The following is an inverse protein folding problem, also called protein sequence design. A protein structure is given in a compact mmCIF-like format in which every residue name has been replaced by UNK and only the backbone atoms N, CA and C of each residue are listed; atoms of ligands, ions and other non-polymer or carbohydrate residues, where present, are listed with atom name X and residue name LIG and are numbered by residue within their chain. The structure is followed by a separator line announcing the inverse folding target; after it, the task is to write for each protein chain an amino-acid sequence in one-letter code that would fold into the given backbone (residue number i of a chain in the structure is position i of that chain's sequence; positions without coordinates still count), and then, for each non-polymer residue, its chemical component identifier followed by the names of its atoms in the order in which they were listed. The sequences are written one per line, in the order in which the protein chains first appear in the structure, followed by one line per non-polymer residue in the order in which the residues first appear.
data_IF_890185208875
#
_entry.id   IF_890185208875
#
_cell.length_a   1.000
_cell.length_b   1.000
_cell.length_c   1.000
_cell.angle_alpha   90.00
_cell.angle_beta   90.00
_cell.angle_gamma   90.00
#
_symmetry.space_group_name_H-M   'P 1'
#
loop_
_entity.id
_entity.type
_entity.pdbx_description
1 polymer ?
#
# COMPACT_ATOMS: atom_id res chain seq x y z
N UNK A 1 1.32 -18.44 -38.49
CA UNK A 1 0.86 -17.51 -37.76
C UNK A 1 0.95 -18.32 -36.58
N UNK A 2 1.85 -17.87 -34.98
CA UNK A 2 1.08 -17.92 -33.74
C UNK A 2 0.64 -16.55 -33.57
N UNK A 3 -0.60 -17.22 -32.88
CA UNK A 3 -1.46 -15.85 -32.53
C UNK A 3 -0.86 -15.34 -31.59
N UNK A 4 -0.72 -13.81 -32.21
CA UNK A 4 0.29 -12.75 -31.86
C UNK A 4 -0.44 -12.62 -30.46
N UNK A 5 0.54 -12.89 -29.11
CA UNK A 5 -0.25 -12.60 -27.45
C UNK A 5 -0.24 -11.45 -27.28
N UNK A 6 -2.26 -11.55 -27.54
CA UNK A 6 -2.71 -9.96 -26.67
C UNK A 6 -2.21 -9.73 -25.53
N UNK A 7 -1.12 -8.43 -26.39
CA UNK A 7 -0.79 -8.19 -24.53
C UNK A 7 -1.87 -7.78 -23.76
N UNK A 8 -1.74 -8.63 -22.79
CA UNK A 8 -2.95 -8.39 -21.26
C UNK A 8 -2.73 -7.54 -20.18
N UNK A 9 -3.48 -6.38 -20.21
CA UNK A 9 -3.43 -5.09 -19.73
C UNK A 9 -3.97 -5.70 -17.84
N UNK A 10 -3.33 -5.14 -16.91
CA UNK A 10 -4.39 -5.08 -15.35
C UNK A 10 -4.51 -3.74 -15.39
N UNK A 11 -5.83 -3.29 -13.93
CA UNK A 11 -5.78 -2.06 -13.98
C UNK A 11 -5.76 -3.11 -11.69
N UNK A 12 -4.82 -2.07 -11.39
CA UNK A 12 -5.25 -2.05 -9.77
C UNK A 12 -5.46 -0.92 -9.58
N UNK A 13 -6.81 -1.79 -8.22
CA UNK A 13 -7.70 -0.16 -7.68
C UNK A 13 -7.11 -0.49 -6.60
N UNK A 14 -6.85 0.97 -5.18
CA UNK A 14 -7.04 0.60 -4.05
C UNK A 14 -7.59 1.37 -3.13
N UNK A 15 -8.55 1.07 -2.74
CA UNK A 15 -9.61 1.91 -1.81
C UNK A 15 -9.39 1.49 -0.71
N UNK A 16 -9.23 2.43 0.26
CA UNK A 16 -8.71 2.60 1.90
C UNK A 16 -10.19 2.48 2.80
N UNK A 17 -11.14 2.95 2.25
CA UNK A 17 -12.38 3.86 2.81
C UNK A 17 -13.61 2.72 2.47
N UNK A 18 -14.74 2.13 3.29
CA UNK A 18 -15.47 1.31 2.95
C UNK A 18 -16.88 2.30 2.23
N UNK A 19 -16.89 3.80 2.56
CA UNK A 19 -17.85 4.53 2.23
C UNK A 19 -18.07 4.38 0.65
N UNK A 20 -16.88 4.58 0.06
CA UNK A 20 -16.00 4.75 -1.07
C UNK A 20 -16.58 3.79 -1.77
N UNK A 21 -16.74 2.55 -1.15
CA UNK A 21 -16.50 1.44 -2.59
C UNK A 21 -18.25 1.23 -2.61
N UNK A 22 -19.50 2.01 -1.81
CA UNK A 22 -20.55 2.28 -2.28
C UNK A 22 -21.19 2.47 -3.83
N UNK A 23 -20.45 3.53 -4.13
CA UNK A 23 -20.49 3.52 -5.47
C UNK A 23 -19.97 2.69 -5.94
N UNK A 24 -18.77 2.37 -6.19
CA UNK A 24 -18.24 1.05 -7.38
C UNK A 24 -18.99 -0.36 -6.85
N UNK A 25 -19.58 -0.34 -5.70
CA UNK A 25 -20.58 -1.96 -5.74
C UNK A 25 -21.30 -1.96 -6.78
N UNK A 26 -22.48 -1.02 -7.41
CA UNK A 26 -23.06 -0.73 -8.18
C UNK A 26 -22.22 -0.72 -9.94
N UNK A 27 -21.11 -0.22 -9.92
CA UNK A 27 -20.17 -0.85 -10.68
C UNK A 27 -19.58 -2.00 -11.37
N UNK A 28 -19.05 -2.37 -9.88
CA UNK A 28 -18.66 -3.83 -9.71
C UNK A 28 -19.96 -5.27 -9.98
N UNK A 29 -21.28 -4.53 -9.37
CA UNK A 29 -22.06 -5.83 -9.74
C UNK A 29 -22.51 -5.18 -11.20
N UNK A 30 -22.44 -3.86 -11.69
CA UNK A 30 -22.97 -3.90 -13.28
C UNK A 30 -21.67 -4.74 -14.24
N UNK A 31 -20.44 -4.84 -13.92
CA UNK A 31 -19.46 -5.03 -14.84
C UNK A 31 -18.68 -6.34 -14.49
N UNK A 32 -19.07 -6.92 -13.20
CA UNK A 32 -18.35 -8.40 -13.01
C UNK A 32 -19.95 -9.06 -12.00
N UNK A 33 -20.92 -9.70 -13.13
CA UNK A 33 -22.15 -10.22 -12.04
C UNK A 33 -21.29 -11.79 -12.08
N UNK A 34 -21.65 -12.08 -10.55
CA UNK A 34 -21.23 -13.42 -10.24
C UNK A 34 -19.78 -13.43 -9.56
N UNK A 35 -18.74 -12.53 -9.13
CA UNK A 35 -17.70 -12.44 -8.65
C UNK A 35 -17.79 -12.25 -7.12
N UNK A 36 -17.82 -13.17 -6.28
CA UNK A 36 -18.08 -12.78 -4.61
C UNK A 36 -17.25 -12.37 -4.17
N UNK A 37 -17.28 -11.03 -4.31
CA UNK A 37 -15.31 -9.95 -3.94
C UNK A 37 -15.79 -9.88 -2.89
N UNK A 38 -14.35 -10.36 -2.13
CA UNK A 38 -14.13 -10.24 -0.67
C UNK A 38 -14.00 -8.47 -1.48
N UNK A 39 -14.83 -7.46 -0.38
CA UNK A 39 -14.56 -6.14 -0.43
C UNK A 39 -12.75 -5.46 0.69
N UNK A 40 -11.64 -5.95 0.50
CA UNK A 40 -10.78 -6.17 1.11
C UNK A 40 -10.06 -4.60 1.01
N UNK A 41 -10.61 -3.76 -0.39
CA UNK A 41 -10.17 -3.02 -0.78
C UNK A 41 -8.66 -2.71 -1.76
N UNK A 42 -8.70 -3.69 -2.29
CA UNK A 42 -7.97 -3.95 -3.55
C UNK A 42 -8.56 -4.82 -4.74
N UNK A 43 -8.69 -4.41 -5.88
CA UNK A 43 -8.75 -4.45 -6.76
C UNK A 43 -8.06 -4.88 -8.31
N UNK A 44 -8.03 -5.85 -8.65
CA UNK A 44 -7.08 -6.02 -10.20
C UNK A 44 -8.03 -6.66 -11.55
N UNK A 45 -8.14 -6.02 -12.27
CA UNK A 45 -8.75 -6.61 -13.46
C UNK A 45 -7.71 -6.45 -14.05
N UNK A 46 -8.68 -7.66 -15.37
CA UNK A 46 -7.95 -7.90 -16.58
C UNK A 46 -8.45 -7.64 -17.85
N UNK A 47 -7.94 -6.92 -18.69
CA UNK A 47 -8.55 -6.38 -19.97
C UNK A 47 -7.68 -7.08 -21.29
N UNK A 48 -8.30 -7.60 -22.30
CA UNK A 48 -7.78 -7.81 -23.51
C UNK A 48 -6.63 -7.53 -23.87
N UNK A 49 -6.61 -5.66 -23.73
CA UNK A 49 -5.46 -4.77 -24.42
C UNK A 49 -5.08 -3.55 -23.55
N UNK A 50 -4.27 -2.68 -23.45
CA UNK A 50 -3.47 -2.00 -22.94
C UNK A 50 -4.54 -0.47 -23.40
N UNK A 51 -4.84 -0.14 -24.85
CA UNK A 51 -5.96 0.75 -24.63
C UNK A 51 -7.44 0.42 -23.80
N UNK A 52 -8.03 -0.68 -23.87
CA UNK A 52 -8.81 -0.90 -23.39
C UNK A 52 -9.04 -0.78 -21.60
N UNK A 53 -7.80 -0.90 -21.19
CA UNK A 53 -7.46 -0.75 -19.72
C UNK A 53 -8.01 1.14 -19.58
N UNK A 54 -7.39 1.35 -20.07
CA UNK A 54 -6.86 3.14 -20.37
C UNK A 54 -8.11 3.91 -20.34
N UNK A 55 -9.54 3.07 -21.57
CA UNK A 55 -10.63 3.76 -21.30
C UNK A 55 -11.37 3.57 -20.33
N UNK A 56 -11.01 2.16 -19.95
CA UNK A 56 -12.16 1.68 -18.40
C UNK A 56 -11.70 2.93 -17.43
N UNK A 57 -10.40 3.35 -17.04
CA UNK A 57 -9.67 4.02 -15.69
C UNK A 57 -10.06 5.68 -16.44
N UNK A 58 -10.11 5.81 -17.61
CA UNK A 58 -10.67 7.13 -18.24
C UNK A 58 -12.04 7.60 -17.85
N UNK A 59 -12.64 6.01 -17.55
CA UNK A 59 -14.33 6.44 -17.42
C UNK A 59 -14.66 6.37 -15.95
N UNK A 60 -13.45 5.87 -14.69
CA UNK A 60 -13.80 6.45 -13.81
C UNK A 60 -13.76 7.53 -13.18
N UNK A 61 -14.51 7.29 -12.05
CA UNK A 61 -14.49 8.93 -11.53
C UNK A 61 -13.51 9.35 -10.49
N UNK A 62 -13.24 10.64 -11.09
CA UNK A 62 -11.40 11.53 -10.76
C UNK A 62 -11.12 10.58 -9.24
N UNK A 63 -11.69 10.40 -8.16
CA UNK A 63 -11.73 10.18 -6.79
C UNK A 63 -11.16 8.97 -7.12
N UNK A 64 -11.35 7.79 -7.77
CA UNK A 64 -11.14 6.77 -8.22
C UNK A 64 -9.93 6.29 -9.18
N UNK A 65 -10.17 7.73 -10.16
CA UNK A 65 -8.47 7.37 -11.15
C UNK A 65 -7.78 7.82 -10.49
N UNK A 66 -7.23 8.72 -9.28
CA UNK A 66 -6.57 8.97 -8.65
C UNK A 66 -5.83 7.13 -7.62
N UNK A 67 -6.51 6.56 -7.62
CA UNK A 67 -6.39 5.16 -7.16
C UNK A 67 -6.04 4.04 -7.83
N UNK A 68 -5.95 4.07 -8.52
CA UNK A 68 -6.20 3.40 -9.95
C UNK A 68 -4.45 3.49 -11.02
N UNK A 69 -3.81 2.18 -11.38
CA UNK A 69 -3.48 2.58 -12.24
C UNK A 69 -3.09 1.07 -13.11
N UNK A 70 -2.82 1.51 -14.28
CA UNK A 70 -2.76 0.59 -15.38
C UNK A 70 -1.40 -0.54 -15.37
N UNK A 71 -1.55 -1.15 -15.31
CA UNK A 71 -0.29 -2.32 -14.89
C UNK A 71 0.14 -3.58 -15.86
N UNK A 72 1.04 -4.30 -15.87
CA UNK A 72 1.53 -5.55 -16.99
C UNK A 72 1.59 -6.43 -15.56
N UNK A 73 1.71 -6.16 -14.62
CA UNK A 73 1.32 -7.45 -13.06
C UNK A 73 -0.05 -7.84 -13.19
N UNK A 74 -0.13 -9.11 -12.93
CA UNK A 74 -1.58 -9.23 -12.58
C UNK A 74 -1.91 -9.09 -11.43
N UNK A 75 -1.56 -8.87 -10.20
CA UNK A 75 -1.23 -8.46 -8.89
C UNK A 75 -0.58 -6.77 -8.88
N UNK A 76 -0.90 -6.52 -7.48
CA UNK A 76 -0.78 -4.92 -6.97
C UNK A 76 0.77 -5.57 -6.77
N UNK A 77 1.60 -6.29 -6.07
CA UNK A 77 3.04 -6.95 -6.14
C UNK A 77 3.56 -7.09 -7.09
N UNK A 78 3.06 -7.53 -7.61
CA UNK A 78 3.79 -8.10 -9.30
C UNK A 78 3.93 -6.59 -10.05
N UNK A 79 2.97 -5.88 -10.50
CA UNK A 79 3.60 -4.44 -10.69
C UNK A 79 4.58 -3.40 -10.03
N UNK A 80 4.31 -3.58 -8.65
CA UNK A 80 5.45 -3.14 -8.03
C UNK A 80 6.95 -3.56 -8.97
N UNK A 81 7.07 -4.81 -8.29
CA UNK A 81 8.06 -5.54 -8.70
C UNK A 81 8.47 -5.53 -10.22
N UNK A 82 7.90 -5.21 -10.96
CA UNK A 82 8.00 -4.53 -12.58
C UNK A 82 8.19 -2.78 -12.83
N UNK A 83 7.54 -2.24 -12.19
CA UNK A 83 7.71 -0.84 -12.11
C UNK A 83 9.44 -0.44 -11.34
N UNK A 84 10.00 -1.23 -10.35
CA UNK A 84 11.03 -1.41 -9.41
C UNK A 84 11.98 -1.53 -10.86
N UNK A 85 11.64 -2.84 -11.30
CA UNK A 85 12.76 -3.19 -11.66
C UNK A 85 13.00 -2.34 -13.71
N UNK A 86 11.64 -1.63 -14.26
CA UNK A 86 11.92 -0.90 -14.82
C UNK A 86 12.91 0.24 -15.05
N UNK A 87 12.70 0.79 -13.10
CA UNK A 87 12.92 2.00 -13.22
C UNK A 87 14.75 2.11 -12.40
N UNK A 88 14.46 0.92 -12.02
CA UNK A 88 16.14 0.37 -11.67
C UNK A 88 15.91 0.72 -9.94
N UNK A 89 14.88 1.01 -9.34
CA UNK A 89 15.27 1.47 -8.14
C UNK A 89 14.19 0.33 -7.29
N UNK A 90 15.02 0.32 -6.17
CA UNK A 90 14.92 -0.28 -4.68
C UNK A 90 14.12 -0.23 -3.90
N UNK A 91 12.99 -0.86 -2.68
CA UNK A 91 12.38 -0.49 -2.11
C UNK A 91 12.43 -1.36 -0.35
N UNK A 92 12.36 -0.47 0.58
CA UNK A 92 11.99 -0.95 2.28
C UNK A 92 11.10 -0.82 2.28
N UNK A 93 10.85 -1.44 3.94
CA UNK A 93 9.36 -1.25 4.09
C UNK A 93 9.59 -1.04 6.22
N UNK A 94 8.68 -0.32 6.32
CA UNK A 94 8.56 0.03 8.16
C UNK A 94 7.53 -0.78 8.54
N UNK A 95 7.04 -1.93 9.20
CA UNK A 95 5.84 -2.19 9.66
C UNK A 95 5.81 -2.12 11.52
N UNK A 96 4.12 -1.65 11.52
CA UNK A 96 3.85 -2.25 13.07
C UNK A 96 2.57 -2.80 13.55
N UNK A 97 1.78 -2.39 13.13
CA UNK A 97 0.19 -2.70 13.20
C UNK A 97 -0.01 -3.93 11.66
N UNK A 98 1.05 -3.96 10.77
CA UNK A 98 0.96 -4.71 9.58
C UNK A 98 1.68 -5.95 10.48
N UNK A 99 2.14 -6.46 10.85
CA UNK A 99 3.32 -7.07 11.71
C UNK A 99 3.90 -7.99 10.63
N UNK A 100 4.25 -7.62 9.31
CA UNK A 100 5.06 -8.08 8.40
C UNK A 100 4.57 -8.47 7.14
N UNK A 101 3.11 -7.92 7.39
CA UNK A 101 2.54 -8.52 5.99
C UNK A 101 2.88 -7.58 4.72
N UNK A 102 3.19 -6.45 4.99
CA UNK A 102 3.44 -5.90 3.71
C UNK A 102 5.00 -6.61 2.80
N UNK A 103 5.95 -6.95 3.63
CA UNK A 103 6.95 -7.41 3.45
C UNK A 103 6.35 -9.19 2.68
N UNK A 104 5.83 -9.92 3.90
CA UNK A 104 4.96 -11.10 3.34
C UNK A 104 4.38 -11.02 1.77
N UNK A 105 3.76 -10.21 1.33
CA UNK A 105 3.00 -9.71 -0.09
C UNK A 105 3.92 -9.49 -0.56
N UNK A 106 5.15 -8.49 -0.65
CA UNK A 106 6.13 -8.26 -1.76
C UNK A 106 7.06 -9.34 -2.13
N UNK A 107 7.90 -10.26 -0.86
CA UNK A 107 8.05 -11.60 -1.00
C UNK A 107 7.91 -12.42 -1.91
N UNK A 108 6.07 -12.74 -1.67
CA UNK A 108 5.65 -14.00 -2.50
C UNK A 108 5.62 -13.30 -4.24
N UNK A 109 5.72 -12.39 -4.30
CA UNK A 109 6.13 -12.53 -5.78
C UNK A 109 7.98 -12.48 -6.23
N UNK A 110 7.91 -14.34 -7.20
CA UNK A 110 9.47 -14.26 -8.10
C UNK A 110 9.97 -13.42 -8.37
N UNK A 111 11.64 -13.51 -7.70
CA UNK A 111 12.37 -12.15 -8.58
C UNK A 111 12.21 -11.35 -7.34
N UNK A 112 11.23 -11.14 -6.34
CA UNK A 112 11.23 -9.89 -5.37
C UNK A 112 12.76 -9.28 -5.12
N UNK A 113 13.74 -10.30 -4.53
CA UNK A 113 14.48 -10.17 -4.24
C UNK A 113 15.76 -8.89 -5.04
N UNK A 114 15.77 -8.99 -6.34
CA UNK A 114 16.10 -7.95 -7.27
C UNK A 114 16.00 -6.10 -6.41
N UNK A 115 14.99 -5.79 -5.91
CA UNK A 115 14.08 -4.96 -5.89
C UNK A 115 13.68 -4.99 -4.26
N UNK A 116 13.40 -5.69 -3.73
CA UNK A 116 13.25 -5.60 -2.32
C UNK A 116 14.28 -5.55 -1.56
N UNK A 117 14.59 -4.36 -0.23
CA UNK A 117 15.91 -4.79 0.09
C UNK A 117 16.10 -5.12 1.56
N UNK A 118 14.70 -5.31 1.66
CA UNK A 118 14.15 -5.82 3.52
C UNK A 118 12.82 -4.71 4.08
N UNK A 119 12.30 -5.28 5.16
CA UNK A 119 11.41 -4.16 5.90
C UNK A 119 11.95 -4.74 7.56
N UNK A 120 11.35 -3.72 8.46
CA UNK A 120 11.70 -3.59 9.83
C UNK A 120 10.15 -3.85 10.59
N UNK A 121 10.43 -4.68 11.49
CA UNK A 121 9.41 -4.83 12.14
C UNK A 121 8.93 -4.01 13.58
N UNK A 122 8.91 -2.94 13.13
CA UNK A 122 9.55 -2.06 14.35
C UNK A 122 8.03 -1.83 15.31
N UNK A 123 7.39 -3.36 16.01
CA UNK A 123 5.83 -3.18 16.91
C UNK A 123 6.16 -2.73 17.96
N UNK A 124 7.37 -2.38 18.80
CA UNK A 124 7.09 -1.22 19.87
C UNK A 124 8.09 -0.18 19.86
N UNK A 125 7.35 0.79 20.82
CA UNK A 125 8.73 1.75 20.95
C UNK A 125 9.59 2.04 20.80
N UNK A 126 10.66 0.68 21.40
CA UNK A 126 11.92 0.60 21.28
C UNK A 126 12.17 0.18 20.12
N UNK A 127 11.37 -0.70 19.52
CA UNK A 127 11.65 -1.31 17.89
C UNK A 127 12.10 0.02 17.26
N UNK A 128 11.16 0.92 17.26
CA UNK A 128 11.10 2.26 16.38
C UNK A 128 12.19 3.48 16.49
N UNK A 129 12.54 2.82 17.77
CA UNK A 129 13.56 4.11 18.39
C UNK A 129 14.82 3.31 18.14
N UNK A 130 15.43 2.30 18.06
CA UNK A 130 16.40 1.34 17.95
C UNK A 130 16.68 1.24 16.72
N UNK A 131 15.78 0.15 15.53
CA UNK A 131 15.60 -0.12 14.61
C UNK A 131 15.89 1.14 13.70
N UNK A 132 14.67 2.32 13.59
CA UNK A 132 14.29 3.52 12.47
C UNK A 132 15.01 4.59 13.14
N UNK A 133 15.36 4.65 14.42
CA UNK A 133 16.11 5.73 14.70
C UNK A 133 14.06 6.85 15.54
N UNK A 134 13.78 6.77 15.43
CA UNK A 134 12.65 7.66 15.79
C UNK A 134 13.44 7.96 16.99
N UNK A 135 13.14 9.01 17.35
CA UNK A 135 13.52 9.77 19.06
C UNK A 135 12.66 9.34 19.78
N UNK A 136 12.73 9.46 21.12
CA UNK A 136 11.88 9.10 22.14
C UNK A 136 11.18 9.92 22.71
N UNK A 137 11.54 11.74 22.34
CA UNK A 137 11.03 12.94 22.31
C UNK A 137 9.54 12.63 21.25
N UNK A 138 9.76 12.09 20.20
CA UNK A 138 8.71 12.38 19.20
C UNK A 138 7.86 11.63 19.57
N UNK A 139 8.07 10.19 20.07
CA UNK A 139 7.62 8.94 20.36
C UNK A 139 6.46 9.72 21.92
N UNK A 140 7.26 10.36 22.41
CA UNK A 140 6.74 10.89 23.76
C UNK A 140 5.74 11.91 23.36
N UNK A 141 5.54 13.10 22.48
CA UNK A 141 5.05 13.96 22.47
C UNK A 141 4.04 13.67 21.45
N UNK A 142 3.92 13.24 19.96
CA UNK A 142 3.05 13.02 19.76
C UNK A 142 2.02 11.65 19.52
N UNK A 143 2.84 10.33 20.58
CA UNK A 143 2.65 9.20 20.02
C UNK A 143 3.26 7.84 19.03
N UNK A 144 3.02 6.93 19.09
CA UNK A 144 3.58 6.03 17.93
C UNK A 144 2.69 5.78 16.47
N UNK A 145 1.41 6.20 17.00
CA UNK A 145 0.34 6.58 15.83
C UNK A 145 -0.30 7.75 15.37
N UNK A 146 0.71 8.34 14.81
CA UNK A 146 0.94 9.81 14.01
C UNK A 146 1.44 10.20 13.27
N UNK A 147 1.41 11.04 12.50
CA UNK A 147 2.05 11.74 10.80
C UNK A 147 3.59 11.97 11.43
N UNK A 148 4.34 12.25 12.16
CA UNK A 148 5.53 12.58 12.67
C UNK A 148 6.52 11.00 12.51
N UNK A 149 5.75 10.14 13.69
CA UNK A 149 6.20 9.07 13.93
C UNK A 149 6.54 8.12 12.39
N UNK A 150 5.50 7.93 11.28
CA UNK A 150 5.23 6.79 10.31
C UNK A 150 6.52 8.05 9.57
N UNK A 151 6.39 9.49 9.18
CA UNK A 151 7.36 9.86 8.29
C UNK A 151 8.87 9.82 9.00
N UNK A 152 9.61 9.52 10.62
CA UNK A 152 10.51 8.93 10.83
C UNK A 152 10.43 7.95 10.82
N UNK A 153 9.73 6.71 10.52
CA UNK A 153 10.06 5.69 10.08
C UNK A 153 10.30 5.09 8.87
N UNK A 154 9.87 6.24 8.20
CA UNK A 154 10.29 6.00 6.69
C UNK A 154 11.36 5.98 6.14
N UNK A 155 11.87 7.05 6.82
CA UNK A 155 13.21 8.05 6.38
C UNK A 155 14.08 6.80 7.23
N UNK A 156 14.03 6.44 8.49
CA UNK A 156 14.43 5.29 9.40
C UNK A 156 14.55 4.06 8.40
N UNK A 157 13.91 3.65 8.12
CA UNK A 157 14.18 2.33 7.30
C UNK A 157 14.15 2.38 5.85
N UNK A 158 14.44 3.25 5.03
CA UNK A 158 15.05 3.78 3.80
C UNK A 158 16.86 4.01 4.32
N UNK A 159 17.24 4.70 5.05
CA UNK A 159 18.49 4.68 5.50
C UNK A 159 18.73 3.49 5.72
N UNK A 160 18.17 2.91 6.71
CA UNK A 160 19.13 1.70 7.26
C UNK A 160 19.55 0.59 6.23
N UNK A 161 18.91 0.32 5.61
CA UNK A 161 18.34 -0.63 4.17
C UNK A 161 18.97 -0.16 3.09
N UNK A 162 19.45 1.32 2.67
CA UNK A 162 19.96 1.76 1.58
C UNK A 162 19.29 1.34 0.62
N UNK A 163 17.54 1.90 0.78
CA UNK A 163 16.70 1.77 -0.55
C UNK A 163 16.76 2.99 -1.02
N UNK A 164 15.70 3.06 -2.14
CA UNK A 164 15.73 4.61 -2.91
C UNK A 164 14.52 5.01 -2.13
N UNK A 165 13.51 3.98 -1.94
CA UNK A 165 11.99 4.61 -2.29
C UNK A 165 11.46 3.46 -0.34
N UNK A 166 10.91 4.30 0.37
CA UNK A 166 9.80 3.31 1.46
C UNK A 166 8.95 3.59 1.79
N UNK A 167 8.17 2.89 2.40
CA UNK A 167 6.88 2.94 3.20
C UNK A 167 6.85 2.59 4.30
N UNK A 168 6.29 3.14 5.58
CA UNK A 168 6.13 3.44 6.81
C UNK A 168 4.48 2.80 7.09
N UNK A 169 3.95 2.02 8.01
CA UNK A 169 2.87 1.82 8.44
C UNK A 169 2.95 1.43 10.36
N UNK A 170 1.79 2.40 10.48
CA UNK A 170 1.45 2.57 12.12
C UNK A 170 0.39 2.88 12.51
N UNK A 171 -0.56 2.27 12.95
CA UNK A 171 -2.00 2.40 13.28
C UNK A 171 -2.61 1.40 14.57
N UNK A 172 -3.65 1.55 14.49
CA UNK A 172 -4.56 0.77 15.76
C UNK A 172 -5.10 -1.08 15.22
N UNK A 173 -5.23 -1.63 14.85
CA UNK A 173 -5.85 -2.47 14.45
C UNK A 173 -6.67 -3.14 15.41
N UNK A 174 -7.30 -2.98 16.60
CA UNK A 174 -8.21 -3.57 17.49
C UNK A 174 -7.63 -4.44 18.21
N UNK A 175 -8.38 -5.21 18.97
CA UNK A 175 -10.10 -4.97 19.35
C UNK A 175 -10.12 -3.44 20.40
N UNK A 176 -9.01 -3.73 20.90
CA UNK A 176 -8.52 -2.45 21.90
C UNK A 176 -7.53 -1.31 21.50
N UNK A 177 -7.02 -0.33 22.18
CA UNK A 177 -6.13 0.49 22.21
C UNK A 177 -6.34 2.09 21.45
N UNK A 178 -7.52 1.95 20.92
CA UNK A 178 -8.10 3.43 20.36
C UNK A 178 -9.06 4.24 21.27
N UNK A 179 -9.04 5.02 20.81
CA UNK A 179 -9.73 6.83 22.04
C UNK A 179 -10.69 7.44 20.96
N UNK A 180 -11.48 7.90 21.44
CA UNK A 180 -12.35 9.50 20.92
C UNK A 180 -11.56 9.85 19.44
N UNK A 181 -10.54 10.20 19.92
CA UNK A 181 -9.64 10.97 19.05
C UNK A 181 -8.85 10.14 17.94
N UNK A 182 -8.67 9.01 18.14
CA UNK A 182 -7.89 7.55 17.98
C UNK A 182 -8.62 6.76 17.74
N UNK A 183 -9.57 6.44 16.84
CA UNK A 183 -10.07 5.20 17.23
C UNK A 183 -9.59 4.09 16.82
N UNK A 184 -10.11 2.84 16.82
CA UNK A 184 -9.66 1.61 15.99
C UNK A 184 -9.92 1.61 14.78
N UNK A 185 -9.25 1.47 13.63
CA UNK A 185 -9.09 1.41 12.67
C UNK A 185 -7.86 2.72 12.20
N UNK A 186 -7.56 3.77 13.06
CA UNK A 186 -7.11 4.94 12.55
C UNK A 186 -5.60 4.25 12.56
N UNK A 187 -5.05 4.43 10.76
CA UNK A 187 -3.84 3.90 10.45
C UNK A 187 -3.26 5.28 9.99
N UNK A 188 -1.69 5.35 9.98
CA UNK A 188 -0.95 6.48 9.32
C UNK A 188 0.02 5.56 8.76
N UNK A 189 0.29 6.32 7.07
CA UNK A 189 1.25 5.62 6.56
C UNK A 189 2.05 7.03 5.77
N UNK A 190 3.04 6.63 5.98
CA UNK A 190 4.34 7.55 4.78
C UNK A 190 5.00 7.03 3.87
N UNK A 191 5.45 7.63 3.04
CA UNK A 191 6.15 7.58 1.62
C UNK A 191 7.35 8.20 1.65
N UNK A 192 8.52 7.69 1.83
CA UNK A 192 10.10 8.39 1.64
C UNK A 192 10.72 7.88 0.12
N UNK A 193 11.00 8.87 -0.55
CA UNK A 193 11.62 8.96 -1.91
C UNK A 193 13.19 9.50 -1.80
N UNK A 194 13.45 9.67 -0.38
CA UNK A 194 14.68 10.66 -0.47
C UNK A 194 14.67 11.85 -0.86
N UNK A 195 13.92 12.12 -2.03
CA UNK A 195 13.50 13.62 -2.17
C UNK A 195 12.20 14.10 -2.06
N UNK A 196 11.16 13.37 -1.45
CA UNK A 196 9.72 13.72 -1.12
C UNK A 196 9.38 12.80 0.06
N UNK A 197 8.79 13.30 0.92
CA UNK A 197 8.24 12.70 2.09
C UNK A 197 6.70 12.84 1.79
N UNK A 198 5.98 12.17 2.03
CA UNK A 198 4.35 12.15 2.05
C UNK A 198 3.60 11.32 3.32
N UNK A 199 2.82 11.66 3.79
CA UNK A 199 1.95 11.29 4.84
C UNK A 199 0.52 11.03 4.87
N UNK A 200 -0.28 10.47 4.61
CA UNK A 200 -1.50 9.67 4.95
C UNK A 200 -2.16 9.21 6.50
N UNK A 201 -3.36 9.37 6.40
CA UNK A 201 -3.80 8.73 7.40
C UNK A 201 -5.41 8.24 7.18
N UNK A 202 -5.61 7.25 7.49
CA UNK A 202 -6.98 6.28 7.10
C UNK A 202 -7.69 6.04 8.28
N UNK A 203 -8.86 5.81 8.45
CA UNK A 203 -10.03 5.28 9.12
C UNK A 203 -10.39 4.32 8.80
N UNK A 204 -9.73 2.47 8.38
CA UNK A 204 -9.78 1.44 8.49
C UNK A 204 -10.76 0.69 8.98
N UNK A 205 -12.10 0.33 8.25
CA UNK A 205 -13.04 -0.39 9.37
C UNK A 205 -13.07 -2.29 8.78
N UNK A 206 -13.48 -2.49 9.92
CA UNK A 206 -13.56 -4.14 9.93
C UNK A 206 -12.77 -4.97 10.98
N UNK A 207 -12.67 -6.39 11.40
CA UNK A 207 -11.68 -6.72 12.20
C UNK A 207 -10.24 -6.15 12.44
N UNK A 208 -9.73 -6.64 13.51
CA UNK A 208 -8.33 -6.77 13.40
C UNK A 208 -7.47 -7.13 12.20
N UNK A 209 -7.71 -8.13 11.34
CA UNK A 209 -7.41 -9.05 10.16
C UNK A 209 -7.41 -7.98 9.04
N UNK A 210 -8.94 -7.64 8.60
CA UNK A 210 -9.44 -6.82 7.90
C UNK A 210 -8.42 -5.52 7.32
N UNK A 211 -8.07 -4.86 9.13
CA UNK A 211 -7.59 -3.18 8.76
C UNK A 211 -6.33 -3.55 8.67
N UNK A 212 -5.61 -4.78 9.52
CA UNK A 212 -4.17 -5.24 9.02
C UNK A 212 -4.26 -5.10 6.85
N UNK A 213 -4.82 -6.19 6.62
CA UNK A 213 -4.81 -6.46 5.19
C UNK A 213 -4.90 -5.21 4.43
N UNK A 214 -6.04 -4.62 4.47
CA UNK A 214 -6.48 -3.44 4.04
C UNK A 214 -5.01 -2.17 4.25
N UNK A 215 -4.65 -2.05 5.27
CA UNK A 215 -3.57 -1.23 5.46
C UNK A 215 -1.80 -2.03 4.58
N UNK A 216 -1.77 -3.42 4.37
CA UNK A 216 -1.15 -3.83 3.72
C UNK A 216 -0.93 -3.39 2.30
N UNK A 217 -2.59 -3.27 1.75
CA UNK A 217 -2.76 -2.91 0.63
C UNK A 217 -2.29 -1.25 0.15
N UNK A 218 -2.37 -0.83 1.20
CA UNK A 218 -2.24 0.81 1.15
C UNK A 218 -0.96 0.85 1.54
N UNK A 219 -0.02 0.75 1.84
CA UNK A 219 1.10 0.59 1.79
C UNK A 219 1.90 -0.22 0.17
N UNK A 220 1.33 -0.92 0.05
CA UNK A 220 1.88 -1.40 -1.41
C UNK A 220 1.30 -0.48 -2.16
N UNK A 221 -0.01 0.38 -2.19
CA UNK A 221 -0.11 1.52 -3.38
C UNK A 221 0.63 2.54 -3.29
N UNK A 222 1.13 3.32 -2.22
CA UNK A 222 1.90 4.11 -1.69
C UNK A 222 3.64 3.65 -2.32
N UNK A 223 3.87 2.37 -2.11
CA UNK A 223 5.20 2.52 -2.99
C UNK A 223 5.15 2.83 -4.32
N UNK A 224 4.21 2.10 -4.73
CA UNK A 224 3.89 1.74 -6.54
C UNK A 224 4.05 3.19 -6.82
N UNK A 225 3.14 4.47 -6.25
CA UNK A 225 3.08 5.65 -6.44
C UNK A 225 4.46 6.61 -6.24
N UNK A 226 5.14 5.90 -5.24
CA UNK A 226 6.60 6.59 -4.88
C UNK A 226 7.81 5.80 -6.03
N UNK A 227 7.40 4.74 -6.29
CA UNK A 227 8.57 4.36 -7.68
C UNK A 227 7.90 5.15 -9.23
N UNK A 228 6.39 5.54 -9.26
CA UNK A 228 5.76 5.71 -10.24
C UNK A 228 5.84 7.21 -10.73
N UNK A 229 6.06 7.86 -9.86
CA UNK A 229 6.43 9.48 -10.14
C UNK A 229 7.68 9.62 -10.60
#
# INVERSE_FOLDING_TARGET
MTPEKRESAFIHLVIPRAEELFPLRRVWEENFPGEKGRFDGEFSFAFPSWGEAEAFLRSLPAELRGRATVGRGKTLEEELILRCVERGVTVAVAESCTGGRVSARITSVPGSSRVFLGGVVAYSNEAKRDLLGVSHQLLSDRGAVSREVVLAMAEGVRRTMGADVSVAVSGIAGPEGGSPEKPVGTVWFALDTGGRKEAERFLLQGSRWEIQDGASSQALWMLLEGVSG
#
